data_IF_709317355386
#
_entry.id   IF_709317355386
#
_cell.length_a   1.000
_cell.length_b   1.000
_cell.length_c   1.000
_cell.angle_alpha   90.00
_cell.angle_beta   90.00
_cell.angle_gamma   90.00
#
_symmetry.space_group_name_H-M   'P 1'
#
loop_
_entity.id
_entity.type
_entity.pdbx_description
1 polymer ?
#
# COMPACT_ATOMS: atom_id res chain seq x y z
N UNK A 1 -4.31 -14.30 -6.31
CA UNK A 1 -2.97 -14.43 -5.42
C UNK A 1 -3.05 -13.90 -4.09
N UNK A 2 -2.39 -14.79 -3.36
CA UNK A 2 -2.62 -15.12 -1.90
C UNK A 2 -1.44 -14.95 -1.13
N UNK A 3 -1.94 -14.23 -0.03
CA UNK A 3 -0.67 -14.04 0.60
C UNK A 3 -1.14 -14.79 2.30
N UNK A 4 0.06 -14.89 2.78
CA UNK A 4 0.34 -15.59 4.60
C UNK A 4 0.57 -14.60 5.20
N UNK A 5 -0.28 -14.31 6.36
CA UNK A 5 0.16 -13.40 7.24
C UNK A 5 1.53 -13.99 8.20
N UNK A 6 3.24 -13.14 8.30
CA UNK A 6 3.41 -13.83 9.19
C UNK A 6 3.86 -12.97 10.76
N UNK A 7 3.70 -14.11 11.45
CA UNK A 7 4.00 -13.85 12.63
C UNK A 7 5.62 -14.38 13.12
N UNK A 8 5.63 -13.93 14.71
CA UNK A 8 6.66 -14.59 15.05
C UNK A 8 7.14 -16.12 15.26
N UNK A 9 6.15 -16.20 15.31
CA UNK A 9 5.93 -18.27 14.79
C UNK A 9 6.20 -18.53 13.75
N UNK A 10 6.18 -17.86 12.48
CA UNK A 10 6.11 -18.31 11.59
C UNK A 10 7.38 -19.29 11.08
N UNK A 11 6.81 -20.54 10.51
CA UNK A 11 8.53 -21.54 10.64
C UNK A 11 8.68 -21.33 9.35
N UNK A 12 9.95 -21.58 8.76
CA UNK A 12 10.55 -22.51 7.30
C UNK A 12 9.41 -23.41 6.51
N UNK A 13 8.95 -24.26 7.40
CA UNK A 13 8.38 -25.40 7.16
C UNK A 13 6.83 -24.97 6.49
N UNK A 14 6.47 -23.24 7.43
CA UNK A 14 5.32 -23.13 6.90
C UNK A 14 5.52 -22.10 5.58
N UNK A 15 6.28 -21.98 5.17
CA UNK A 15 6.99 -21.30 3.57
C UNK A 15 7.07 -22.17 2.43
N UNK A 16 7.42 -23.27 2.74
CA UNK A 16 7.53 -24.34 1.73
C UNK A 16 6.62 -25.09 1.67
N UNK A 17 5.29 -24.93 2.35
CA UNK A 17 4.13 -25.48 2.57
C UNK A 17 3.06 -24.51 1.69
N UNK A 18 3.68 -23.31 1.97
CA UNK A 18 2.85 -22.41 0.87
C UNK A 18 3.61 -22.51 -0.18
N UNK A 19 4.64 -21.90 -0.50
CA UNK A 19 5.28 -22.30 -2.04
C UNK A 19 4.57 -23.66 -3.03
N UNK A 20 4.28 -24.70 -2.05
CA UNK A 20 3.97 -25.71 -2.55
C UNK A 20 3.07 -25.92 -2.91
N UNK A 21 1.65 -25.11 -2.69
CA UNK A 21 0.13 -24.43 -2.82
C UNK A 21 0.20 -24.09 -4.19
N UNK A 22 1.16 -23.58 -4.56
CA UNK A 22 1.15 -22.68 -5.90
C UNK A 22 0.56 -21.73 -5.86
N UNK A 23 -0.01 -21.34 -4.59
CA UNK A 23 -1.91 -20.16 -4.76
C UNK A 23 -1.20 -19.19 -3.73
N UNK A 24 -0.30 -19.07 -2.76
CA UNK A 24 0.69 -18.26 -2.02
C UNK A 24 1.97 -17.74 -2.46
N UNK A 25 1.73 -16.02 -2.64
CA UNK A 25 3.11 -15.85 -3.95
C UNK A 25 3.86 -14.43 -3.43
N UNK A 26 3.15 -14.36 -2.07
CA UNK A 26 3.95 -13.80 -0.64
C UNK A 26 3.53 -13.78 0.45
N UNK A 27 4.36 -12.81 1.85
CA UNK A 27 3.97 -13.27 2.72
C UNK A 27 3.66 -11.84 3.21
N UNK A 28 2.57 -11.09 3.77
CA UNK A 28 2.52 -9.56 4.27
C UNK A 28 3.44 -9.94 6.02
N UNK A 29 4.04 -9.20 5.85
CA UNK A 29 4.41 -8.54 7.48
C UNK A 29 3.87 -7.15 7.46
N UNK A 30 3.36 -7.42 9.21
CA UNK A 30 2.79 -6.04 9.38
C UNK A 30 3.70 -6.10 11.13
N UNK A 31 4.04 -5.44 11.17
CA UNK A 31 5.23 -4.80 12.81
C UNK A 31 3.95 -4.71 13.57
N UNK A 32 4.12 -5.55 14.89
CA UNK A 32 3.07 -5.80 16.19
C UNK A 32 2.77 -4.78 16.31
N UNK A 33 1.23 -4.43 16.19
CA UNK A 33 0.66 -2.57 16.56
C UNK A 33 0.20 -1.75 15.95
N UNK A 34 1.04 -2.30 14.49
CA UNK A 34 1.17 -0.81 13.38
C UNK A 34 0.07 -0.67 13.40
N UNK A 35 -1.25 -1.28 12.79
CA UNK A 35 -2.71 -1.18 12.47
C UNK A 35 -3.64 -2.28 12.73
N UNK A 36 -4.18 -1.89 11.71
CA UNK A 36 -5.88 -2.86 12.65
C UNK A 36 -5.37 -4.12 12.04
N UNK A 37 -5.65 -5.28 13.01
CA UNK A 37 -5.66 -6.19 13.15
C UNK A 37 -3.88 -7.08 13.10
N UNK A 38 -3.39 -6.44 13.54
CA UNK A 38 -1.81 -6.55 13.47
C UNK A 38 -0.87 -6.66 15.24
N UNK A 39 -1.95 -6.83 15.98
CA UNK A 39 -1.20 -7.26 17.15
C UNK A 39 -0.75 -8.70 17.28
N UNK A 40 -1.15 -9.83 16.48
CA UNK A 40 -0.40 -10.62 16.52
C UNK A 40 0.94 -10.92 15.22
N UNK A 41 1.04 -9.42 14.86
CA UNK A 41 2.25 -9.61 13.97
C UNK A 41 3.95 -9.58 14.31
N UNK A 42 4.81 -9.30 13.83
CA UNK A 42 5.98 -9.59 14.26
C UNK A 42 6.43 -8.39 15.22
N UNK A 43 7.16 -9.21 15.76
CA UNK A 43 7.61 -7.96 17.13
C UNK A 43 9.11 -7.48 17.24
N UNK A 44 9.99 -8.59 16.22
CA UNK A 44 10.76 -8.10 16.07
C UNK A 44 11.61 -8.97 14.60
N UNK A 45 11.75 -8.34 14.29
CA UNK A 45 12.37 -9.01 12.61
C UNK A 45 13.09 -10.04 12.90
N UNK A 46 14.33 -9.97 13.47
CA UNK A 46 15.08 -11.19 13.75
C UNK A 46 14.62 -12.54 14.23
N UNK A 47 13.39 -12.40 15.08
CA UNK A 47 12.67 -14.01 15.16
C UNK A 47 12.21 -14.86 14.21
N UNK A 48 11.91 -13.79 12.96
CA UNK A 48 11.81 -14.27 11.48
C UNK A 48 12.56 -14.71 10.51
N UNK A 49 14.20 -14.56 10.62
CA UNK A 49 15.34 -14.43 9.76
C UNK A 49 15.24 -15.97 9.01
N UNK A 50 14.66 -16.98 10.12
CA UNK A 50 15.00 -18.44 8.96
C UNK A 50 13.54 -18.29 8.22
N UNK A 51 12.32 -17.87 8.35
CA UNK A 51 10.93 -17.86 7.41
C UNK A 51 11.74 -16.81 6.41
N UNK A 52 12.40 -15.81 6.57
CA UNK A 52 12.71 -14.61 5.39
C UNK A 52 13.86 -15.23 4.82
N UNK A 53 14.38 -16.43 5.50
CA UNK A 53 15.46 -16.95 4.43
C UNK A 53 14.93 -18.17 3.48
N UNK A 54 14.27 -18.95 4.31
CA UNK A 54 13.18 -20.33 3.43
C UNK A 54 12.67 -19.23 2.17
N UNK A 55 11.97 -17.85 2.92
CA UNK A 55 11.05 -17.11 1.24
C UNK A 55 11.83 -16.85 -0.16
N UNK A 56 13.20 -16.27 0.81
CA UNK A 56 14.46 -16.04 -0.37
C UNK A 56 14.62 -17.38 -1.08
N UNK A 57 14.98 -18.39 -0.18
CA UNK A 57 15.53 -19.49 -1.22
C UNK A 57 13.91 -20.30 -2.73
N UNK A 58 12.75 -20.05 -2.11
CA UNK A 58 11.58 -20.44 -2.65
C UNK A 58 11.01 -19.29 -3.71
N UNK A 59 11.62 -17.86 -3.70
CA UNK A 59 10.97 -17.23 -4.25
C UNK A 59 10.02 -16.58 -3.69
N UNK A 60 9.47 -16.66 -2.47
CA UNK A 60 8.08 -16.05 -2.00
C UNK A 60 8.72 -14.51 -1.66
N UNK A 61 7.48 -13.51 -2.40
CA UNK A 61 7.82 -12.19 -1.58
C UNK A 61 7.50 -11.56 -0.49
N UNK A 62 8.13 -10.66 0.28
CA UNK A 62 7.99 -10.18 1.42
C UNK A 62 7.05 -8.99 1.34
N UNK A 63 6.28 -8.59 1.86
CA UNK A 63 5.28 -7.86 1.31
C UNK A 63 5.11 -6.70 2.65
N UNK A 64 5.60 -5.63 2.79
CA UNK A 64 6.08 -5.37 4.16
C UNK A 64 5.01 -3.94 4.64
N UNK A 65 4.12 -4.34 5.86
CA UNK A 65 3.90 -2.19 6.12
C UNK A 65 4.84 -1.68 7.04
N UNK A 66 5.55 -0.99 6.16
CA UNK A 66 6.43 -0.05 7.10
C UNK A 66 6.52 1.24 7.68
N UNK A 67 5.94 1.01 9.14
CA UNK A 67 6.22 1.90 10.13
C UNK A 67 6.96 1.05 12.09
N UNK A 68 7.88 1.97 12.21
CA UNK A 68 7.64 1.24 13.61
C UNK A 68 6.52 1.87 14.97
N UNK A 69 6.68 0.88 15.71
CA UNK A 69 5.56 0.79 16.74
C UNK A 69 5.92 1.41 18.15
N UNK A 70 7.28 2.38 17.86
CA UNK A 70 7.35 2.72 19.14
C UNK A 70 7.10 3.72 19.85
N UNK A 71 6.26 3.77 20.88
CA UNK A 71 5.80 5.36 21.36
C UNK A 71 6.14 6.04 21.29
N UNK A 72 7.68 5.80 21.36
CA UNK A 72 8.35 7.33 21.24
C UNK A 72 8.24 8.44 19.94
N UNK A 73 8.15 7.33 19.15
CA UNK A 73 7.96 8.08 17.39
C UNK A 73 6.88 8.17 17.29
N UNK A 74 7.05 9.97 17.26
CA UNK A 74 5.92 10.27 16.61
C UNK A 74 5.50 9.66 15.03
N UNK A 75 4.03 9.48 14.52
CA UNK A 75 3.13 8.83 14.26
C UNK A 75 3.81 9.32 12.39
N UNK A 76 4.32 10.52 12.02
CA UNK A 76 4.29 10.95 10.69
C UNK A 76 5.88 10.61 10.30
N UNK A 77 6.79 10.24 11.49
CA UNK A 77 8.13 9.56 11.21
C UNK A 77 8.21 8.18 11.38
N UNK A 78 7.46 7.75 11.75
CA UNK A 78 7.36 6.45 12.04
C UNK A 78 7.95 5.24 10.85
N UNK A 79 7.44 5.76 9.51
CA UNK A 79 7.72 4.99 8.15
C UNK A 79 9.20 5.10 7.91
N UNK A 80 9.61 6.39 7.98
CA UNK A 80 11.50 6.97 7.72
C UNK A 80 12.36 6.24 8.71
N UNK A 81 11.50 5.94 9.57
CA UNK A 81 12.72 5.28 10.88
C UNK A 81 12.53 3.91 10.82
N UNK A 82 11.54 3.25 10.35
CA UNK A 82 11.27 1.80 10.00
C UNK A 82 12.50 1.18 8.53
N UNK A 83 12.46 2.46 7.82
CA UNK A 83 13.71 2.33 6.52
C UNK A 83 14.94 1.76 7.43
N UNK A 84 15.46 2.98 7.85
CA UNK A 84 16.88 2.88 8.50
C UNK A 84 16.93 1.89 9.70
N UNK A 85 16.19 1.66 10.80
CA UNK A 85 15.77 0.69 11.59
C UNK A 85 15.90 -0.62 10.87
N UNK A 86 15.17 -0.86 10.21
CA UNK A 86 14.67 -2.49 9.75
C UNK A 86 14.59 -2.93 8.35
N UNK A 87 14.03 -1.97 7.55
CA UNK A 87 13.74 -2.11 6.12
C UNK A 87 15.82 -2.44 5.94
N UNK A 88 16.75 -1.24 6.03
CA UNK A 88 17.94 -1.46 5.25
C UNK A 88 18.55 -2.81 5.53
N UNK A 89 18.63 -3.18 7.28
CA UNK A 89 19.43 -4.15 7.37
C UNK A 89 18.56 -5.49 6.83
N UNK A 90 17.61 -5.43 6.56
CA UNK A 90 16.83 -6.79 6.33
C UNK A 90 17.21 -7.14 4.21
N UNK A 91 17.43 -6.10 3.65
CA UNK A 91 17.68 -5.91 2.34
C UNK A 91 19.25 -6.47 2.60
N UNK A 92 19.97 -5.61 3.20
CA UNK A 92 21.51 -5.85 3.59
C UNK A 92 21.82 -7.65 3.80
N UNK A 93 21.18 -7.85 4.73
CA UNK A 93 20.85 -9.28 4.90
C UNK A 93 20.44 -10.92 3.94
N UNK A 94 19.28 -9.85 3.40
CA UNK A 94 18.70 -11.02 2.43
C UNK A 94 18.29 -10.40 1.52
N UNK A 95 19.71 -10.12 0.26
CA UNK A 95 20.01 -9.41 -0.85
C UNK A 95 19.32 -10.15 -2.05
N UNK A 96 18.83 -11.03 -2.01
CA UNK A 96 18.24 -12.01 -3.27
C UNK A 96 16.59 -11.95 -2.77
N UNK A 97 15.76 -11.47 -1.78
CA UNK A 97 14.72 -11.32 -1.19
C UNK A 97 14.00 -10.56 -1.75
N UNK A 98 13.18 -10.44 -2.94
CA UNK A 98 11.92 -9.68 -3.42
C UNK A 98 11.02 -8.92 -2.06
N UNK A 99 11.25 -7.98 -1.85
CA UNK A 99 10.36 -7.28 -0.36
C UNK A 99 9.60 -6.26 -1.69
N UNK A 100 8.61 -5.44 -1.22
CA UNK A 100 7.54 -4.62 -1.30
C UNK A 100 7.38 -3.68 -0.16
N UNK A 101 7.51 -2.72 -0.16
CA UNK A 101 7.83 -1.68 0.59
C UNK A 101 6.04 -1.16 0.41
N UNK A 102 5.32 -1.73 1.24
CA UNK A 102 3.35 -1.26 0.76
C UNK A 102 3.42 0.11 0.75
N UNK A 103 2.49 1.03 0.30
CA UNK A 103 1.61 1.71 0.64
C UNK A 103 2.48 2.68 0.77
N UNK A 104 3.37 3.11 0.41
CA UNK A 104 4.59 4.21 0.86
C UNK A 104 3.83 5.51 1.17
N UNK A 105 4.45 6.52 1.90
CA UNK A 105 4.06 7.79 2.77
C UNK A 105 4.80 8.83 1.96
N UNK A 106 6.36 8.79 2.57
CA UNK A 106 7.13 9.51 2.49
C UNK A 106 8.11 9.79 1.00
N UNK A 107 8.76 11.17 0.90
CA UNK A 107 9.36 11.26 -0.09
C UNK A 107 11.06 10.22 0.77
N UNK A 108 10.83 10.50 1.94
CA UNK A 108 12.02 9.23 2.34
C UNK A 108 12.06 7.81 1.62
N UNK A 109 10.66 7.58 1.40
CA UNK A 109 10.52 6.21 0.98
C UNK A 109 10.76 5.95 -0.42
N UNK A 110 10.09 6.96 -1.03
CA UNK A 110 10.53 7.05 -2.28
C UNK A 110 11.75 6.86 -2.89
N UNK A 111 12.58 7.77 -2.23
CA UNK A 111 13.99 8.19 -2.36
C UNK A 111 14.57 7.14 -2.25
N UNK A 112 14.56 6.19 -1.16
CA UNK A 112 15.27 5.12 -0.98
C UNK A 112 14.54 3.98 -2.10
N UNK A 113 13.81 3.80 -2.20
CA UNK A 113 13.01 2.63 -3.16
C UNK A 113 14.17 3.12 -4.27
N UNK A 114 14.36 4.08 -4.91
CA UNK A 114 14.85 4.36 -6.18
C UNK A 114 16.14 4.13 -6.09
N UNK A 115 17.19 4.29 -5.26
CA UNK A 115 18.31 3.96 -4.66
C UNK A 115 18.51 2.67 -4.39
N UNK A 116 17.44 1.61 -4.10
CA UNK A 116 17.81 0.08 -3.65
C UNK A 116 18.12 -0.43 -4.44
N UNK A 117 18.43 -1.83 -4.49
CA UNK A 117 18.28 -3.09 -5.51
C UNK A 117 17.27 -3.39 -6.06
N UNK A 118 17.16 -3.97 -7.44
CA UNK A 118 16.38 -4.36 -8.42
C UNK A 118 15.22 -5.34 -7.60
N UNK A 119 15.68 -5.67 -6.43
CA UNK A 119 14.50 -6.77 -5.04
C UNK A 119 13.73 -5.86 -4.08
N UNK A 120 14.10 -4.58 -4.53
CA UNK A 120 13.39 -3.65 -3.64
C UNK A 120 12.18 -2.94 -4.73
N UNK A 121 11.08 -3.21 -4.22
CA UNK A 121 9.83 -2.11 -4.71
C UNK A 121 8.88 -1.26 -3.87
N UNK A 122 7.99 -0.73 -4.36
CA UNK A 122 6.99 -0.06 -3.63
C UNK A 122 5.15 -0.03 -4.13
N UNK A 123 4.66 -0.33 -3.08
CA UNK A 123 3.36 0.19 -3.82
C UNK A 123 3.03 1.47 -3.60
N UNK A 124 1.79 2.44 -4.39
CA UNK A 124 1.90 3.69 -3.61
C UNK A 124 0.18 3.66 -3.70
N UNK A 125 -0.57 4.01 -3.31
CA UNK A 125 -2.33 4.39 -3.08
C UNK A 125 -2.91 5.34 -3.74
N UNK A 126 -3.93 5.06 -4.29
CA UNK A 126 -4.78 6.46 -4.80
C UNK A 126 -5.00 7.83 -3.98
N UNK A 127 -5.24 7.46 -2.99
CA UNK A 127 -5.42 8.42 -1.81
C UNK A 127 -4.20 9.11 -1.26
N UNK A 128 -2.92 8.53 -1.47
CA UNK A 128 -1.64 9.01 -1.08
C UNK A 128 -1.02 9.59 -2.09
N UNK A 129 -1.46 9.71 -3.44
CA UNK A 129 -1.26 10.55 -4.39
C UNK A 129 -2.25 11.48 -4.52
N UNK A 130 -3.57 11.42 -4.23
CA UNK A 130 -4.30 12.83 -4.24
C UNK A 130 -4.71 13.57 -2.91
N UNK A 131 -4.10 12.78 -1.84
CA UNK A 131 -4.03 13.91 -0.44
C UNK A 131 -2.93 13.77 -0.11
N UNK A 132 -2.60 15.21 0.94
CA UNK A 132 -2.22 15.51 2.08
C UNK A 132 -2.68 15.46 3.07
N UNK A 133 -2.24 15.38 4.34
CA UNK A 133 -2.72 15.60 5.69
C UNK A 133 -3.63 16.58 5.61
N UNK A 134 -3.68 17.55 5.47
CA UNK A 134 -4.65 18.24 5.40
C UNK A 134 -6.13 18.00 5.43
N UNK A 135 -6.01 17.23 4.41
CA UNK A 135 -7.31 16.42 3.88
C UNK A 135 -7.84 15.66 4.90
N UNK A 136 -7.34 15.28 6.18
CA UNK A 136 -7.58 14.90 7.69
C UNK A 136 -8.43 15.87 8.43
N UNK A 137 -7.99 17.41 8.53
CA UNK A 137 -8.02 18.04 9.61
C UNK A 137 -8.99 19.67 8.43
N UNK A 138 -9.23 19.32 7.70
CA UNK A 138 -9.68 20.41 6.60
C UNK A 138 -11.25 20.77 7.00
N UNK A 139 -11.57 21.91 7.55
CA UNK A 139 -12.72 21.88 8.62
C UNK A 139 -13.29 21.46 9.28
N UNK A 140 -12.55 20.54 10.12
CA UNK A 140 -12.87 19.56 11.09
C UNK A 140 -11.69 18.48 10.89
N UNK A 141 -12.24 17.68 11.64
CA UNK A 141 -11.46 15.71 11.53
C UNK A 141 -12.66 14.98 10.50
N UNK A 142 -11.94 14.69 10.02
CA UNK A 142 -12.72 13.79 8.71
C UNK A 142 -12.17 12.42 8.63
N UNK A 143 -12.32 11.36 9.65
CA UNK A 143 -12.06 10.27 9.86
C UNK A 143 -12.07 9.25 8.77
N UNK A 144 -12.43 9.69 7.27
CA UNK A 144 -12.86 8.70 6.54
C UNK A 144 -11.16 9.13 5.71
N UNK A 145 -10.64 10.31 5.66
CA UNK A 145 -9.37 10.11 4.88
C UNK A 145 -7.80 9.67 5.99
N UNK A 146 -8.67 9.02 7.33
CA UNK A 146 -7.16 8.97 8.25
C UNK A 146 -7.03 7.06 7.88
N UNK A 147 -5.86 7.27 7.33
CA UNK A 147 -5.11 5.53 7.37
C UNK A 147 -4.02 5.59 7.73
N UNK A 148 -3.54 4.29 7.69
CA UNK A 148 -1.96 3.59 8.02
C UNK A 148 -1.43 3.14 7.20
N UNK A 149 0.06 3.80 6.85
CA UNK A 149 0.28 4.89 7.61
C UNK A 149 -0.22 6.80 7.15
N UNK A 150 -0.22 7.46 7.82
CA UNK A 150 -0.95 8.74 7.77
C UNK A 150 -0.28 9.33 6.98
N UNK A 151 -1.41 9.87 6.00
CA UNK A 151 -1.28 11.04 5.06
C UNK A 151 -0.32 12.35 5.95
N UNK A 152 0.59 12.35 4.72
CA UNK A 152 1.87 13.09 5.04
C UNK A 152 1.63 14.32 4.44
N UNK A 153 2.99 15.13 4.67
CA UNK A 153 2.74 16.91 4.66
C UNK A 153 2.96 16.83 2.57
N UNK A 154 2.52 17.84 2.01
CA UNK A 154 2.22 17.88 0.92
C UNK A 154 3.73 17.36 0.06
N UNK A 155 5.15 17.96 0.50
CA UNK A 155 6.22 17.79 0.74
C UNK A 155 6.28 16.36 -0.39
N UNK A 156 5.97 15.48 0.48
CA UNK A 156 5.93 13.88 0.58
C UNK A 156 4.86 13.38 -0.43
N UNK A 157 3.49 14.20 -0.49
CA UNK A 157 2.63 13.76 -1.71
C UNK A 157 3.03 13.51 -2.69
N UNK A 158 3.85 15.06 -3.17
CA UNK A 158 4.75 15.25 -4.44
C UNK A 158 5.23 14.66 -4.89
N UNK A 159 6.53 14.03 -3.70
CA UNK A 159 7.63 12.69 -4.19
C UNK A 159 6.72 11.71 -4.44
N UNK A 160 5.94 11.43 -3.48
CA UNK A 160 4.77 10.37 -4.12
C UNK A 160 4.50 10.23 -5.95
N UNK A 161 3.71 11.59 -6.03
CA UNK A 161 3.30 11.71 -7.15
C UNK A 161 4.21 11.39 -8.35
N UNK A 162 5.47 12.02 -8.27
CA UNK A 162 6.71 12.20 -9.39
C UNK A 162 7.22 10.67 -8.98
N UNK A 163 7.52 9.80 -8.42
CA UNK A 163 7.44 8.24 -8.35
C UNK A 163 6.91 7.42 -9.02
N UNK A 164 5.64 7.54 -8.58
CA UNK A 164 4.59 6.99 -9.76
C UNK A 164 4.43 7.03 -11.26
N UNK A 165 4.43 8.21 -11.75
CA UNK A 165 4.52 8.99 -12.92
C UNK A 165 6.04 9.18 -13.30
N UNK A 166 7.28 8.58 -13.13
CA UNK A 166 8.02 8.69 -13.38
C UNK A 166 8.43 7.91 -14.44
N UNK A 167 7.86 6.36 -14.29
CA UNK A 167 8.24 5.20 -15.41
C UNK A 167 9.11 4.32 -14.97
N UNK A 168 9.42 4.56 -13.28
CA UNK A 168 10.64 3.13 -13.04
C UNK A 168 9.91 2.15 -12.45
N UNK A 169 10.23 0.89 -13.06
CA UNK A 169 9.60 -0.16 -12.48
C UNK A 169 9.51 -0.75 -11.14
N UNK A 170 10.13 -0.40 -10.42
CA UNK A 170 9.72 -0.41 -9.29
C UNK A 170 9.03 0.02 -8.61
N UNK A 171 8.06 1.44 -8.89
CA UNK A 171 6.61 1.61 -8.47
C UNK A 171 5.42 1.31 -9.00
N UNK A 172 4.61 0.60 -8.52
CA UNK A 172 3.31 0.34 -8.97
C UNK A 172 2.03 0.24 -8.04
N UNK A 173 0.85 -0.38 -8.60
CA UNK A 173 -0.42 0.28 -8.02
C UNK A 173 -1.02 -0.86 -6.87
N UNK A 174 -0.79 -0.07 -5.60
CA UNK A 174 -1.28 -0.82 -4.33
C UNK A 174 -2.48 -0.41 -4.01
N UNK A 175 -4.10 -0.69 -3.91
CA UNK A 175 -5.11 0.45 -3.69
C UNK A 175 -5.05 0.55 -1.95
N UNK A 176 -4.33 -0.83 -1.22
CA UNK A 176 -4.86 -0.55 0.15
C UNK A 176 -6.07 0.01 0.04
N UNK A 177 -6.98 -0.96 -0.51
CA UNK A 177 -9.00 -0.18 -0.81
C UNK A 177 -9.09 -1.28 1.05
N UNK A 178 -9.65 -0.17 2.09
CA UNK A 178 -9.59 -0.68 3.94
C UNK A 178 -10.60 -0.35 3.78
N UNK A 179 -12.07 -1.17 3.41
CA UNK A 179 -13.47 -0.78 3.82
C UNK A 179 -13.54 -0.91 5.52
N UNK A 180 -14.39 -0.22 6.04
CA UNK A 180 -14.84 -0.53 7.19
C UNK A 180 -16.11 0.22 7.21
N UNK A 181 -17.17 -0.25 8.45
CA UNK A 181 -18.55 0.42 8.48
C UNK A 181 -18.58 1.81 8.95
N UNK A 182 -19.37 2.14 8.76
CA UNK A 182 -19.30 3.97 8.61
C UNK A 182 -19.20 3.93 10.09
N UNK A 183 -20.53 3.66 11.36
CA UNK A 183 -20.31 3.40 12.62
C UNK A 183 -18.42 3.12 13.02
N UNK A 184 -17.41 2.51 12.54
CA UNK A 184 -15.97 2.33 12.94
C UNK A 184 -15.22 3.10 12.48
N UNK A 185 -15.81 3.96 11.54
CA UNK A 185 -15.41 5.71 11.43
C UNK A 185 -15.25 6.27 12.05
N UNK A 186 -16.58 6.35 12.46
CA UNK A 186 -17.33 7.77 13.21
C UNK A 186 -17.57 7.39 14.41
N UNK A 187 -16.47 7.03 15.04
CA UNK A 187 -16.34 6.32 16.68
C UNK A 187 -15.77 6.99 17.30
N UNK A 188 -15.61 7.37 18.69
CA UNK A 188 -14.60 7.85 19.57
C UNK A 188 -13.31 7.52 19.35
N UNK A 189 -12.91 6.42 18.98
CA UNK A 189 -11.67 5.86 18.27
C UNK A 189 -12.02 5.18 16.92
N UNK A 190 -11.77 5.84 15.49
CA UNK A 190 -11.92 5.55 14.38
C UNK A 190 -10.95 4.56 13.78
N UNK A 191 -11.53 3.58 13.27
CA UNK A 191 -10.23 2.66 12.38
C UNK A 191 -9.59 3.49 11.44
N UNK A 192 -8.50 2.99 11.10
CA UNK A 192 -8.00 3.26 9.49
C UNK A 192 -8.03 2.82 8.69
N UNK A 193 -7.89 3.45 7.92
CA UNK A 193 -8.38 2.48 6.32
C UNK A 193 -9.36 4.13 5.39
N UNK A 194 -9.10 3.72 3.93
CA UNK A 194 -9.60 4.47 3.01
C UNK A 194 -10.08 3.64 2.30
N UNK A 195 -11.31 3.44 1.69
CA UNK A 195 -12.53 2.52 0.75
C UNK A 195 -12.19 3.23 -0.62
N UNK A 196 -11.15 2.98 -1.32
CA UNK A 196 -11.03 3.17 -2.68
C UNK A 196 -11.17 2.02 -3.62
N UNK A 197 -11.49 1.02 -3.60
CA UNK A 197 -11.54 -0.13 -4.51
C UNK A 197 -13.12 0.32 -5.51
N UNK A 198 -13.96 0.81 -5.06
CA UNK A 198 -15.10 1.05 -6.10
C UNK A 198 -14.86 2.35 -7.55
N UNK A 199 -13.24 2.83 -7.00
CA UNK A 199 -13.03 3.73 -8.11
C UNK A 199 -11.42 3.98 -8.31
N UNK A 200 -10.90 2.53 -7.84
CA UNK A 200 -9.79 2.67 -7.59
C UNK A 200 -8.61 3.18 -9.23
N UNK A 201 -8.93 2.88 -10.20
CA UNK A 201 -8.30 2.96 -11.55
C UNK A 201 -8.59 4.38 -11.85
N UNK A 202 -10.25 5.17 -11.57
CA UNK A 202 -10.41 6.86 -11.88
C UNK A 202 -9.80 7.24 -10.86
N UNK A 203 -9.39 6.54 -9.77
CA UNK A 203 -8.89 7.95 -8.87
C UNK A 203 -7.18 8.25 -9.40
N UNK A 204 -6.72 7.14 -9.50
CA UNK A 204 -5.12 6.65 -10.04
C UNK A 204 -5.39 7.61 -11.65
N UNK A 205 -6.01 7.37 -12.36
CA UNK A 205 -6.35 8.26 -13.73
C UNK A 205 -6.01 9.57 -13.55
N UNK A 206 -6.77 10.07 -12.54
CA UNK A 206 -7.26 11.40 -12.20
C UNK A 206 -5.29 12.21 -11.11
N UNK A 207 -4.95 11.48 -10.59
CA UNK A 207 -3.64 11.47 -10.10
C UNK A 207 -2.40 11.61 -11.33
N UNK A 208 -2.54 11.05 -12.60
CA UNK A 208 -1.53 10.97 -13.36
C UNK A 208 -1.68 11.87 -14.58
N UNK A 209 -3.24 12.11 -14.88
CA UNK A 209 -3.64 13.30 -15.47
C UNK A 209 -3.05 15.07 -14.60
N UNK A 210 -3.22 14.67 -13.60
CA UNK A 210 -3.03 16.29 -12.93
C UNK A 210 -2.02 16.70 -12.76
N UNK A 211 -0.41 16.20 -13.51
CA UNK A 211 0.46 15.68 -13.67
C UNK A 211 0.67 15.90 -15.63
N UNK A 212 -0.19 15.83 -16.51
CA UNK A 212 -0.21 15.11 -17.52
C UNK A 212 0.63 14.07 -17.85
N UNK A 213 0.77 13.26 -17.02
CA UNK A 213 1.16 11.99 -17.28
C UNK A 213 0.64 10.51 -17.84
N UNK A 214 -0.60 10.54 -18.33
CA UNK A 214 -1.24 9.70 -18.65
C UNK A 214 -1.05 8.32 -19.41
N UNK A 215 0.25 8.64 -20.11
CA UNK A 215 0.53 7.22 -20.81
C UNK A 215 1.98 6.50 -19.84
N UNK A 216 1.82 6.99 -18.49
CA UNK A 216 2.39 6.04 -17.55
C UNK A 216 1.62 5.35 -16.79
N UNK A 217 0.50 5.99 -17.00
CA UNK A 217 -0.37 4.88 -15.83
C UNK A 217 -0.64 3.39 -15.95
N UNK A 218 -0.67 3.08 -17.63
CA UNK A 218 -0.80 1.66 -17.51
C UNK A 218 0.33 0.48 -17.58
N UNK A 219 1.84 1.42 -17.66
CA UNK A 219 2.36 0.73 -16.78
C UNK A 219 2.72 0.45 -15.90
N UNK A 220 2.52 1.27 -14.88
CA UNK A 220 2.22 1.59 -13.19
C UNK A 220 1.01 0.84 -12.72
N UNK A 221 -0.23 0.70 -13.15
CA UNK A 221 -1.32 -0.39 -13.13
C UNK A 221 -0.99 -1.44 -13.60
N UNK A 222 -0.73 -2.02 -14.68
CA UNK A 222 -0.63 -3.28 -15.42
C UNK A 222 0.77 -4.15 -15.63
N UNK A 223 1.98 -3.35 -15.95
CA UNK A 223 3.11 -4.13 -16.42
C UNK A 223 3.97 -4.10 -15.06
N UNK A 224 4.26 -3.18 -14.32
CA UNK A 224 5.31 -3.27 -13.50
C UNK A 224 4.73 -4.04 -11.98
N UNK A 225 3.96 -4.47 -11.34
CA UNK A 225 3.44 -5.22 -10.82
C UNK A 225 3.78 -6.59 -11.13
N UNK A 226 3.05 -7.39 -12.56
CA UNK A 226 3.22 -8.34 -12.93
C UNK A 226 4.54 -8.84 -13.59
N UNK A 227 5.45 -8.70 -13.61
CA UNK A 227 6.62 -8.19 -14.08
C UNK A 227 7.72 -8.20 -12.64
N UNK A 228 7.29 -7.80 -11.29
CA UNK A 228 8.19 -8.04 -10.46
C UNK A 228 7.99 -9.10 -9.77
N UNK A 229 6.40 -9.48 -9.78
CA UNK A 229 5.80 -10.87 -8.83
C UNK A 229 6.34 -11.97 -10.03
N UNK A 230 6.76 -12.35 -11.13
CA UNK A 230 7.46 -13.38 -12.31
C UNK A 230 5.71 -13.44 -12.81
N UNK A 231 4.75 -12.87 -12.93
CA UNK A 231 3.46 -13.56 -13.29
C UNK A 231 3.50 -12.55 -14.82
N UNK A 232 2.67 -13.43 -15.74
CA UNK A 232 1.85 -13.11 -17.33
C UNK A 232 1.21 -11.70 -16.77
N UNK A 233 1.40 -10.49 -17.40
CA UNK A 233 0.36 -9.68 -17.68
C UNK A 233 -0.45 -10.10 -18.39
N UNK A 234 -1.59 -9.56 -17.65
CA UNK A 234 -3.02 -9.50 -18.80
C UNK A 234 -2.88 -9.17 -19.97
N UNK A 235 -4.01 -9.86 -21.08
CA UNK A 235 -4.09 -10.02 -22.29
C UNK A 235 -5.37 -8.62 -22.50
N UNK A 236 -6.23 -8.83 -21.59
CA UNK A 236 -7.96 -7.91 -21.26
C UNK A 236 -7.47 -6.44 -21.39
N UNK A 237 -8.29 -5.91 -21.97
CA UNK A 237 -8.33 -4.09 -22.11
C UNK A 237 -9.49 -3.68 -21.46
N UNK A 238 -9.24 -2.66 -20.41
CA UNK A 238 -10.33 -2.00 -20.49
C UNK A 238 -10.38 -0.75 -20.38
N UNK A 239 -11.98 0.32 -20.46
CA UNK A 239 -11.31 1.77 -21.03
C UNK A 239 -11.74 2.35 -20.02
N UNK A 240 -11.32 3.81 -19.83
CA UNK A 240 -11.46 5.11 -18.85
C UNK A 240 -11.80 6.00 -19.72
N UNK A 241 -13.15 6.51 -20.02
CA UNK A 241 -13.58 7.44 -19.90
C UNK A 241 -13.23 8.99 -19.13
N UNK A 242 -12.83 10.44 -19.95
CA UNK A 242 -13.17 10.85 -19.20
C UNK A 242 -13.97 12.15 -19.37
N UNK A 243 -15.14 11.79 -18.21
CA UNK A 243 -16.53 11.72 -17.70
C UNK A 243 -16.90 11.59 -16.77
N UNK A 244 -17.67 12.86 -15.60
CA UNK A 244 -17.72 13.72 -14.73
C UNK A 244 -18.95 12.46 -14.35
N UNK A 245 -18.31 12.03 -12.98
CA UNK A 245 -19.24 11.05 -12.64
C UNK A 245 -19.22 11.10 -10.59
N UNK A 246 -20.51 11.65 -10.17
CA UNK A 246 -20.78 12.01 -8.82
C UNK A 246 -20.70 10.22 -8.16
N UNK A 247 -19.68 10.14 -7.20
CA UNK A 247 -19.28 9.20 -5.99
C UNK A 247 -21.07 9.59 -5.27
N UNK A 248 -21.73 8.00 -5.03
CA UNK A 248 -22.10 7.97 -3.84
C UNK A 248 -22.03 8.67 -2.60
N UNK A 249 -22.89 8.98 -1.83
CA UNK A 249 -22.70 9.49 -0.05
C UNK A 249 -22.25 8.08 0.52
N UNK A 250 -23.02 7.06 0.28
CA UNK A 250 -23.05 5.98 1.26
C UNK A 250 -22.99 5.01 0.37
N UNK A 251 -22.50 3.45 0.59
CA UNK A 251 -22.57 2.02 -0.34
C UNK A 251 -23.26 1.23 0.82
N UNK A 252 -23.86 0.32 0.85
CA UNK A 252 -24.48 -0.68 1.37
C UNK A 252 -23.20 -2.06 1.87
N UNK A 253 -23.35 -2.25 2.79
CA UNK A 253 -22.04 -3.36 3.45
C UNK A 253 -22.87 -4.00 4.55
N UNK A 254 -23.33 -5.12 4.36
CA UNK A 254 -24.36 -5.72 5.53
C UNK A 254 -25.49 -4.82 5.77
N UNK A 255 -25.74 -4.71 7.36
CA UNK A 255 -26.23 -4.56 8.02
C UNK A 255 -25.90 -2.46 7.84
N UNK A 256 -24.76 -2.44 7.82
CA UNK A 256 -24.56 -1.13 7.84
C UNK A 256 -23.71 -0.48 6.52
N UNK A 257 -23.00 1.18 6.60
CA UNK A 257 -22.88 1.20 5.08
C UNK A 257 -21.32 1.45 5.21
N UNK A 258 -20.75 1.61 4.03
CA UNK A 258 -19.20 2.50 3.82
C UNK A 258 -19.20 3.80 3.49
N UNK A 259 -18.75 4.58 3.74
CA UNK A 259 -18.47 6.07 3.16
C UNK A 259 -16.97 5.86 2.33
N UNK A 260 -17.55 5.71 0.78
CA UNK A 260 -16.67 5.60 -0.06
C UNK A 260 -15.35 7.31 0.27
N UNK A 261 -14.34 6.64 -0.57
CA UNK A 261 -13.16 7.80 -0.48
C UNK A 261 -14.03 8.54 -1.58
N UNK A 262 -13.95 10.28 -1.89
CA UNK A 262 -14.98 11.15 -2.32
C UNK A 262 -15.98 10.77 -2.24
N UNK A 263 -17.00 10.50 -1.43
CA UNK A 263 -18.14 10.43 -1.09
C UNK A 263 -18.76 12.27 -1.48
N UNK A 264 -20.13 11.80 -1.84
CA UNK A 264 -21.05 13.43 -2.60
C UNK A 264 -19.83 13.80 -3.36
N UNK A 265 -18.87 13.54 -3.70
CA UNK A 265 -17.79 14.49 -4.45
C UNK A 265 -18.06 13.65 -6.45
N UNK A 266 -17.21 14.44 -6.81
CA UNK A 266 -16.69 13.90 -8.40
C UNK A 266 -15.79 13.35 -8.86
N UNK A 267 -15.87 12.36 -9.32
CA UNK A 267 -14.79 11.83 -10.01
C UNK A 267 -14.71 12.12 -11.77
N UNK A 268 -13.54 12.52 -12.10
CA UNK A 268 -13.51 12.79 -13.65
C UNK A 268 -13.25 12.23 -15.05
N UNK A 269 -12.89 10.78 -14.04
CA UNK A 269 -12.59 9.16 -15.05
C UNK A 269 -13.92 8.30 -14.86
N UNK A 270 -14.18 7.48 -15.40
CA UNK A 270 -15.21 6.28 -15.59
C UNK A 270 -14.84 5.48 -16.47
N UNK A 271 -14.37 4.07 -15.65
CA UNK A 271 -14.54 2.95 -16.23
C UNK A 271 -15.66 2.51 -16.79
N UNK A 272 -15.51 1.89 -18.57
CA UNK A 272 -16.78 1.92 -19.19
C UNK A 272 -17.22 0.13 -18.72
#
# INVERSE_FOLDING_TARGET
LMTLYLTDNTSPAEIDRAKASGQVVACKLYPAGATTHSDSGVTDMRKIYPALAAMQARELLLLVHGEVTDPAVDIFDREAVFIERVLMPVVRDFPALKIVLEHITTQDAADYVRQAPTTVAATITAHHLLYNRNAIFQGGIRPHYYCLPILKRERHRQALVQAATSGNPKYFLGTDSAPHPQQGKEAACGCAGCYTAHAALELYAEAFDSTGALERLEAFASFHGPDFYGLPRNTATITLHRQATIVPEQLPFGEDYLVPLRAGEHLAWRMA
#
